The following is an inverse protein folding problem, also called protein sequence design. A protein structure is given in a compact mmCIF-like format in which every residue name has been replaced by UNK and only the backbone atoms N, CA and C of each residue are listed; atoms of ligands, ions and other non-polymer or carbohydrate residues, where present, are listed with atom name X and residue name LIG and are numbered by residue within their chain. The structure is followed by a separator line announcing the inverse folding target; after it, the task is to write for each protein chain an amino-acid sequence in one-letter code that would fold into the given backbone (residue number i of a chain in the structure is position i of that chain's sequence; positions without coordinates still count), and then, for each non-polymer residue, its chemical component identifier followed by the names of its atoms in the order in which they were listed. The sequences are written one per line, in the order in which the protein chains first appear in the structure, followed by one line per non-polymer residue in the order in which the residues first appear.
data_IF_130892601595
#
_entry.id   IF_130892601595
#
_cell.length_a   1.000
_cell.length_b   1.000
_cell.length_c   1.000
_cell.angle_alpha   90.00
_cell.angle_beta   90.00
_cell.angle_gamma   90.00
#
_symmetry.space_group_name_H-M   'P 1'
#
loop_
_entity.id
_entity.type
_entity.pdbx_description
1 polymer ?
#
# COMPACT_ATOMS: atom_id res chain seq x y z
N UNK A 1 -11.73 -13.37 1.42
CA UNK A 1 -10.77 -12.24 1.44
C UNK A 1 -10.41 -11.71 0.04
N UNK A 2 -11.06 -10.46 -0.10
CA UNK A 2 -10.93 -10.03 -1.35
C UNK A 2 -9.59 -9.35 -1.85
N UNK A 3 -8.65 -9.41 -3.09
CA UNK A 3 -7.46 -8.92 -2.94
C UNK A 3 -7.79 -8.74 -4.33
N UNK A 4 -6.71 -6.83 -4.18
CA UNK A 4 -7.57 -6.27 -5.42
C UNK A 4 -5.42 -5.71 -6.10
N UNK A 5 -5.65 -5.53 -7.17
CA UNK A 5 -4.00 -5.31 -7.36
C UNK A 5 -3.88 -4.30 -7.66
N UNK A 6 -3.01 -2.86 -8.02
CA UNK A 6 -3.26 -1.78 -8.74
C UNK A 6 -2.02 -1.51 -9.23
N UNK A 7 -1.97 -2.19 -10.40
CA UNK A 7 -0.79 -2.55 -11.28
C UNK A 7 -0.69 -2.19 -12.74
N UNK A 8 0.34 -0.73 -12.49
CA UNK A 8 0.65 -0.50 -14.23
C UNK A 8 2.53 -0.11 -14.43
N UNK A 9 2.77 -0.43 -15.39
CA UNK A 9 4.03 -0.13 -15.51
C UNK A 9 4.58 1.55 -15.93
N UNK A 10 3.98 2.28 -16.20
CA UNK A 10 3.91 3.64 -16.12
C UNK A 10 4.14 4.83 -14.76
N UNK A 11 4.90 5.31 -14.54
CA UNK A 11 4.81 6.48 -13.59
C UNK A 11 4.08 7.22 -13.43
N UNK A 12 3.47 7.92 -12.55
CA UNK A 12 2.65 9.24 -12.23
C UNK A 12 1.15 8.73 -12.82
N UNK A 13 0.64 7.40 -13.08
CA UNK A 13 -0.57 7.19 -13.09
C UNK A 13 -1.31 7.10 -12.41
N UNK A 14 -1.54 7.24 -10.53
CA UNK A 14 -1.90 7.45 -10.24
C UNK A 14 -2.45 6.41 -9.09
N UNK A 15 -1.57 4.99 -9.37
CA UNK A 15 -1.86 3.83 -8.47
C UNK A 15 -1.63 4.07 -7.42
N UNK A 16 -0.50 4.63 -6.54
CA UNK A 16 -0.49 4.75 -5.33
C UNK A 16 -1.49 5.47 -4.41
N UNK A 17 -2.26 6.69 -5.10
CA UNK A 17 -2.61 7.96 -4.75
C UNK A 17 -4.25 6.74 -4.26
N UNK A 18 -4.70 6.38 -5.68
CA UNK A 18 -5.73 5.76 -6.14
C UNK A 18 -5.87 4.39 -4.90
N UNK A 19 -4.95 3.51 -4.62
CA UNK A 19 -4.41 3.04 -3.70
C UNK A 19 -4.81 2.78 -2.41
N UNK A 20 -3.87 4.53 -1.81
CA UNK A 20 -4.34 5.26 -0.57
C UNK A 20 -6.33 5.32 -0.24
N UNK A 21 -6.07 6.25 -1.45
CA UNK A 21 -7.69 6.60 -1.27
C UNK A 21 -8.71 5.89 -0.89
N UNK A 22 -8.73 4.80 -2.22
CA UNK A 22 -9.63 3.52 -1.94
C UNK A 22 -9.42 2.60 -0.74
N UNK A 23 -8.34 2.38 -0.31
CA UNK A 23 -8.16 1.72 0.81
C UNK A 23 -8.97 2.85 2.24
N UNK A 24 -8.49 3.83 2.22
CA UNK A 24 -9.45 5.10 3.50
C UNK A 24 -10.86 4.60 2.94
N UNK A 25 -11.22 4.94 1.97
CA UNK A 25 -12.80 4.96 1.90
C UNK A 25 -13.14 3.60 2.48
N UNK A 26 -12.57 2.49 2.05
CA UNK A 26 -12.97 1.01 2.77
C UNK A 26 -13.14 1.34 4.15
N UNK A 27 -12.10 1.31 4.77
CA UNK A 27 -11.73 1.36 6.12
C UNK A 27 -12.42 2.22 6.79
N UNK A 28 -13.04 3.68 6.48
CA UNK A 28 -14.06 4.24 6.72
C UNK A 28 -15.21 4.05 6.63
N UNK A 29 -15.85 2.76 5.48
CA UNK A 29 -16.94 2.26 5.35
C UNK A 29 -17.21 1.10 6.91
N UNK A 30 -16.23 0.93 7.22
CA UNK A 30 -16.30 -0.54 8.06
C UNK A 30 -15.40 -1.07 7.55
N UNK A 31 -15.40 -1.78 6.93
CA UNK A 31 -14.23 -2.85 6.25
C UNK A 31 -12.76 -2.96 6.58
N UNK A 32 -12.78 -4.42 6.92
CA UNK A 32 -11.25 -4.29 7.54
C UNK A 32 -10.48 -4.69 6.67
N UNK A 33 -9.22 -3.19 6.11
CA UNK A 33 -8.50 -3.28 5.01
C UNK A 33 -6.78 -3.50 5.25
N UNK A 34 -6.63 -4.37 4.52
CA UNK A 34 -4.74 -4.38 4.75
C UNK A 34 -4.50 -3.67 3.13
N UNK A 35 -3.40 -2.55 3.57
CA UNK A 35 -3.09 -2.47 2.23
C UNK A 35 -1.51 -2.96 2.03
N UNK A 36 -0.67 -2.76 0.93
CA UNK A 36 0.39 -3.24 0.61
C UNK A 36 1.25 -2.73 -0.66
N UNK A 37 2.29 -2.34 0.33
CA UNK A 37 3.53 -1.39 -0.84
C UNK A 37 4.64 -2.44 -1.18
N UNK A 38 4.21 -2.53 -2.39
CA UNK A 38 5.01 -3.58 -3.65
C UNK A 38 5.88 -2.64 -4.47
N UNK A 39 6.05 -1.52 -4.01
CA UNK A 39 6.72 -0.72 -4.71
C UNK A 39 7.78 -0.11 -3.90
N UNK A 40 8.62 -0.40 -5.08
CA UNK A 40 10.47 0.37 -4.36
C UNK A 40 10.53 1.35 -3.58
N UNK A 41 9.61 2.22 -3.96
CA UNK A 41 9.65 3.66 -3.88
C UNK A 41 9.12 4.29 -2.55
N UNK A 42 8.23 2.74 -2.03
CA UNK A 42 7.70 3.00 -0.80
C UNK A 42 6.80 4.19 -0.63
N UNK A 43 6.47 5.15 -1.48
CA UNK A 43 5.24 6.34 -1.65
C UNK A 43 4.05 5.51 -0.62
N UNK A 44 3.53 4.48 -0.71
CA UNK A 44 2.22 4.32 -0.25
C UNK A 44 2.44 4.18 1.12
N UNK A 45 3.49 3.72 1.91
CA UNK A 45 3.93 3.65 3.05
C UNK A 45 4.20 5.26 3.84
N UNK A 46 4.90 5.84 2.91
CA UNK A 46 5.25 6.85 3.13
C UNK A 46 4.00 8.23 3.66
N UNK A 47 3.16 7.50 2.44
CA UNK A 47 1.80 8.54 3.07
C UNK A 47 1.05 8.31 4.13
N UNK A 48 1.47 7.55 5.05
CA UNK A 48 0.75 7.17 6.28
C UNK A 48 1.28 7.11 7.60
N UNK A 49 2.92 7.45 6.97
CA UNK A 49 3.82 7.32 8.56
C UNK A 49 5.00 8.76 8.48
N UNK A 50 5.38 9.23 9.57
CA UNK A 50 5.97 10.39 9.46
C UNK A 50 7.71 9.76 9.51
N UNK A 51 8.05 8.51 10.03
CA UNK A 51 9.08 8.06 9.54
C UNK A 51 9.37 6.59 8.77
N UNK A 52 10.43 6.04 8.33
CA UNK A 52 10.33 5.21 8.23
C UNK A 52 10.40 3.69 8.88
N UNK A 53 9.30 2.98 8.31
CA UNK A 53 9.50 1.57 9.45
C UNK A 53 10.97 0.86 9.09
N UNK A 54 11.15 0.26 10.30
CA UNK A 54 12.56 -0.50 10.04
C UNK A 54 12.46 -1.88 9.34
N UNK A 55 11.14 -2.38 9.04
CA UNK A 55 10.46 -3.86 8.38
C UNK A 55 9.60 -2.72 7.69
N UNK A 56 9.68 -4.01 6.12
CA UNK A 56 8.73 -3.57 5.40
C UNK A 56 8.86 -5.01 4.69
N UNK A 57 8.21 -4.86 3.17
CA UNK A 57 6.87 -6.20 2.46
C UNK A 57 8.71 -7.23 2.26
N UNK A 58 9.74 -6.40 2.13
CA UNK A 58 10.81 -7.84 2.07
C UNK A 58 11.32 -8.47 3.40
N UNK A 59 11.22 -8.04 4.48
CA UNK A 59 11.22 -8.57 5.23
C UNK A 59 10.40 -9.69 5.55
N UNK A 60 9.37 -9.08 5.76
CA UNK A 60 8.01 -9.81 5.72
C UNK A 60 7.87 -11.26 4.63
N UNK A 61 8.60 -11.34 3.25
CA UNK A 61 8.40 -12.16 2.57
C UNK A 61 9.98 -13.44 2.77
N UNK A 62 10.92 -12.87 3.56
CA UNK A 62 11.89 -13.73 3.74
C UNK A 62 12.04 -14.29 4.71
N UNK A 63 11.08 -14.05 5.80
CA UNK A 63 10.79 -14.58 7.41
C UNK A 63 9.48 -15.47 7.19
N UNK A 64 8.62 -15.35 6.11
CA UNK A 64 7.74 -16.72 6.18
C UNK A 64 7.79 -17.85 5.77
#
# INVERSE_FOLDING_TARGET
MKVIAMCNQKGGVGKTTLTRELGCYLAHAGERVLLIDSDGQANLTRSFFENEPERGLYEAILDG
#
